data_IF_965246873510
#
_entry.id   IF_965246873510
#
_cell.length_a   1.000
_cell.length_b   1.000
_cell.length_c   1.000
_cell.angle_alpha   90.00
_cell.angle_beta   90.00
_cell.angle_gamma   90.00
#
_symmetry.space_group_name_H-M   'P 1'
#
loop_
_entity.id
_entity.type
_entity.pdbx_description
1 polymer ?
#
# COMPACT_ATOMS: atom_id res chain seq x y z
N UNK A 1 -10.95 -20.88 11.29
CA UNK A 1 -10.43 -20.46 9.99
C UNK A 1 -10.44 -19.24 10.00
N UNK A 2 -11.80 -18.20 10.31
CA UNK A 2 -12.00 -16.86 10.11
C UNK A 2 -11.45 -16.26 10.61
N UNK A 3 -10.49 -16.55 12.14
CA UNK A 3 -9.90 -15.55 12.94
C UNK A 3 -8.37 -15.71 12.16
N UNK A 4 -7.95 -16.64 11.72
CA UNK A 4 -6.40 -16.68 11.28
C UNK A 4 -6.24 -15.91 9.72
N UNK A 5 -7.34 -16.56 9.08
CA UNK A 5 -6.98 -15.43 7.87
C UNK A 5 -7.44 -13.72 7.90
N UNK A 6 -8.12 -13.39 9.50
CA UNK A 6 -8.38 -12.05 9.57
C UNK A 6 -7.12 -11.26 9.91
N UNK A 7 -6.06 -12.28 11.07
CA UNK A 7 -4.82 -12.06 11.12
C UNK A 7 -3.38 -11.95 10.24
N UNK A 8 -3.78 -12.84 9.12
CA UNK A 8 -2.77 -12.76 7.65
C UNK A 8 -3.86 -11.58 7.46
N UNK A 9 -4.75 -11.05 7.14
CA UNK A 9 -5.33 -10.25 6.49
C UNK A 9 -4.22 -8.67 6.91
N UNK A 10 -4.38 -8.89 8.42
CA UNK A 10 -3.69 -7.33 8.92
C UNK A 10 -2.35 -7.41 8.53
N UNK A 11 -1.50 -8.47 9.03
CA UNK A 11 -0.41 -8.57 8.96
C UNK A 11 0.56 -7.94 7.89
N UNK A 12 -0.38 -8.70 6.92
CA UNK A 12 -0.38 -7.94 5.43
C UNK A 12 -0.56 -6.72 4.88
N UNK A 13 -1.56 -6.28 5.44
CA UNK A 13 -1.66 -4.74 5.46
C UNK A 13 -0.23 -3.84 5.63
N UNK A 14 -0.08 -4.01 7.09
CA UNK A 14 1.01 -3.64 8.24
C UNK A 14 1.95 -3.66 7.32
N UNK A 15 2.89 -4.84 6.72
CA UNK A 15 4.11 -4.74 6.29
C UNK A 15 3.75 -4.46 4.48
N UNK A 16 2.76 -4.40 4.12
CA UNK A 16 2.59 -3.98 2.52
C UNK A 16 2.34 -2.56 2.37
N UNK A 17 2.12 -1.91 3.69
CA UNK A 17 1.37 -0.37 3.79
C UNK A 17 2.83 0.27 4.08
N UNK A 18 3.52 -0.39 5.55
CA UNK A 18 5.16 0.34 5.73
C UNK A 18 5.87 0.66 4.42
N UNK A 19 5.94 -0.52 3.57
CA UNK A 19 6.64 -0.77 2.30
C UNK A 19 6.60 0.42 1.69
N UNK A 20 5.12 0.50 1.85
CA UNK A 20 4.33 1.49 0.38
C UNK A 20 4.62 3.00 1.16
N UNK A 21 5.13 3.70 2.35
CA UNK A 21 5.18 4.33 3.04
C UNK A 21 6.69 4.53 2.96
N UNK A 22 7.59 3.75 3.03
CA UNK A 22 9.24 3.83 2.55
C UNK A 22 9.42 4.33 1.15
N UNK A 23 8.49 3.15 0.12
CA UNK A 23 8.67 3.97 -1.56
C UNK A 23 8.53 5.30 -1.79
N UNK A 24 6.69 6.14 -1.37
CA UNK A 24 6.68 7.20 -1.16
C UNK A 24 7.73 7.87 -0.60
N UNK A 25 7.92 8.19 0.81
CA UNK A 25 9.03 8.92 0.89
C UNK A 25 10.49 9.19 0.10
N UNK A 26 10.80 8.09 -0.52
CA UNK A 26 12.33 7.87 -1.30
C UNK A 26 11.46 8.44 -2.55
N UNK A 27 10.58 8.08 -3.44
CA UNK A 27 10.20 8.83 -4.52
C UNK A 27 9.94 10.31 -4.50
N UNK A 28 9.14 10.96 -3.22
CA UNK A 28 8.93 12.16 -3.20
C UNK A 28 10.99 13.11 -2.80
N UNK A 29 11.22 12.70 -1.98
CA UNK A 29 12.54 13.07 -1.69
C UNK A 29 13.26 13.02 -2.50
N UNK A 30 12.80 12.29 -3.35
CA UNK A 30 13.76 12.27 -5.06
C UNK A 30 13.61 13.62 -5.97
N UNK A 31 12.42 13.71 -5.62
CA UNK A 31 12.37 14.64 -6.30
C UNK A 31 12.99 16.52 -5.95
N UNK A 32 14.10 17.30 -6.82
CA UNK A 32 14.74 18.30 -6.33
C UNK A 32 13.84 19.32 -5.58
N UNK A 33 12.29 19.70 -6.21
CA UNK A 33 11.54 20.76 -6.18
C UNK A 33 10.44 20.31 -4.84
N UNK A 34 10.64 18.97 -4.38
CA UNK A 34 10.23 19.29 -3.38
C UNK A 34 10.30 19.82 -1.51
N UNK A 35 9.64 20.27 -1.25
CA UNK A 35 10.22 21.13 0.19
C UNK A 35 9.57 19.95 1.24
N UNK A 36 10.27 18.86 1.32
CA UNK A 36 9.68 17.63 2.47
C UNK A 36 10.39 17.73 4.01
N UNK A 37 10.08 17.70 4.99
CA UNK A 37 11.31 17.57 6.55
C UNK A 37 12.39 16.48 5.98
N UNK A 38 13.53 16.40 6.84
CA UNK A 38 14.52 15.74 6.89
C UNK A 38 13.92 14.34 7.05
N UNK A 39 14.80 13.24 5.43
CA UNK A 39 14.29 11.97 4.81
C UNK A 39 13.85 11.11 6.37
N UNK A 40 14.45 11.07 7.46
CA UNK A 40 14.13 10.03 8.22
C UNK A 40 12.78 10.59 9.32
N UNK A 41 12.53 11.31 9.28
CA UNK A 41 11.23 12.47 9.71
C UNK A 41 9.95 12.13 8.71
N UNK A 42 10.32 12.58 7.62
CA UNK A 42 9.19 12.38 6.55
C UNK A 42 9.07 10.89 6.30
N UNK A 43 9.89 9.73 6.16
CA UNK A 43 9.59 8.75 5.92
C UNK A 43 9.19 8.22 7.22
N UNK A 44 9.30 8.24 8.60
CA UNK A 44 8.63 7.75 9.70
C UNK A 44 7.17 8.75 9.53
N UNK A 45 6.34 9.82 9.04
CA UNK A 45 5.43 9.77 8.49
C UNK A 45 4.29 9.36 7.84
N UNK A 46 5.42 9.48 6.48
CA UNK A 46 4.60 8.37 5.57
C UNK A 46 4.34 6.98 5.96
N UNK A 47 5.51 6.04 6.68
CA UNK A 47 5.15 4.92 6.97
C UNK A 47 3.58 5.23 8.30
N UNK A 48 3.87 5.53 9.04
CA UNK A 48 3.23 6.06 10.14
C UNK A 48 1.13 5.96 8.83
N UNK A 49 1.62 7.27 8.09
CA UNK A 49 0.34 7.61 7.69
C UNK A 49 -0.54 6.15 6.62
N UNK A 50 0.33 5.48 5.86
CA UNK A 50 0.60 4.41 5.33
C UNK A 50 0.06 3.08 6.19
N UNK A 51 0.58 3.13 6.93
CA UNK A 51 -0.03 1.79 7.97
C UNK A 51 -1.58 1.85 8.39
N UNK A 52 -1.55 3.24 8.73
CA UNK A 52 -3.38 3.31 9.15
C UNK A 52 -4.29 3.36 7.82
N UNK A 53 -3.91 3.57 7.06
CA UNK A 53 -4.35 3.31 5.38
C UNK A 53 -4.77 2.16 5.44
N UNK A 54 -4.14 1.54 5.30
CA UNK A 54 -3.84 0.48 5.25
C UNK A 54 -4.59 -0.76 6.06
N UNK A 55 -4.71 -0.36 7.40
CA UNK A 55 -5.29 -0.96 8.40
C UNK A 55 -6.86 -0.71 7.74
N UNK A 56 -6.77 0.30 7.84
CA UNK A 56 -8.62 0.60 7.52
C UNK A 56 -9.11 0.00 6.25
N UNK A 57 -8.51 -0.16 5.42
CA UNK A 57 -8.55 -0.79 4.01
C UNK A 57 -8.78 -2.36 4.26
N UNK A 58 -7.37 -2.98 4.77
CA UNK A 58 -7.94 -4.58 5.26
C UNK A 58 -9.33 -4.77 6.73
N UNK A 59 -9.70 -3.14 7.27
CA UNK A 59 -10.95 -3.56 8.07
C UNK A 59 -12.07 -3.54 7.23
N UNK A 60 -11.85 -3.08 6.13
CA UNK A 60 -13.23 -2.42 5.28
C UNK A 60 -13.14 -3.36 3.88
N UNK A 61 -12.14 -3.68 3.43
CA UNK A 61 -11.97 -4.19 2.16
C UNK A 61 -11.60 -5.71 2.36
N UNK A 62 -12.39 -7.09 2.35
CA UNK A 62 -12.40 -8.09 2.51
C UNK A 62 -10.77 -9.20 1.54
N UNK A 63 -9.61 -8.42 1.20
CA UNK A 63 -8.73 -8.49 0.25
C UNK A 63 -8.13 -10.21 0.05
N UNK A 64 -8.34 -10.60 1.08
CA UNK A 64 -7.66 -11.94 1.35
C UNK A 64 -8.98 -12.98 0.66
N UNK A 65 -10.01 -12.88 1.12
CA UNK A 65 -11.61 -13.64 0.58
C UNK A 65 -11.15 -12.92 -1.26
N UNK A 66 -11.32 -12.14 -1.52
CA UNK A 66 -10.85 -11.28 -3.13
C UNK A 66 -9.95 -12.30 -3.95
N UNK A 67 -8.67 -11.93 -3.14
CA UNK A 67 -8.09 -13.16 -3.73
C UNK A 67 -7.99 -14.64 -3.66
N UNK A 68 -8.56 -15.01 -2.48
CA UNK A 68 -8.83 -16.92 -2.63
C UNK A 68 -9.71 -17.08 -3.89
N UNK A 69 -10.87 -16.42 -4.09
CA UNK A 69 -11.62 -16.31 -4.91
C UNK A 69 -11.09 -16.56 -6.70
N UNK A 70 -10.43 -15.31 -6.67
CA UNK A 70 -9.76 -15.21 -7.86
C UNK A 70 -8.92 -16.51 -8.54
N UNK A 71 -8.27 -16.75 -7.54
CA UNK A 71 -7.42 -17.99 -7.40
C UNK A 71 -7.98 -19.26 -7.12
N UNK A 72 -9.37 -19.31 -6.30
CA UNK A 72 -10.03 -21.09 -6.80
C UNK A 72 -10.83 -20.76 -8.18
N UNK A 73 -10.86 -19.35 -9.13
CA UNK A 73 -11.41 -19.32 -10.24
C UNK A 73 -10.75 -19.60 -10.80
N UNK A 74 -9.34 -19.45 -11.03
CA UNK A 74 -8.39 -19.42 -11.90
C UNK A 74 -7.56 -21.37 -11.70
N UNK A 75 -8.26 -22.11 -10.42
CA UNK A 75 -8.29 -23.38 -10.82
C UNK A 75 -6.63 -23.61 -9.97
N UNK A 76 -6.01 -22.45 -9.00
CA UNK A 76 -5.38 -22.15 -8.49
C UNK A 76 -5.55 -23.29 -6.72
N UNK A 77 -4.78 -23.69 -6.34
CA UNK A 77 -4.35 -24.44 -5.03
C UNK A 77 -3.50 -24.10 -4.61
N UNK A 78 -3.57 -23.81 -3.01
CA UNK A 78 -2.05 -23.72 -1.89
C UNK A 78 -2.18 -25.26 -2.02
N UNK A 79 -0.78 -24.93 -1.71
CA UNK A 79 0.14 -23.95 -1.80
C UNK A 79 1.07 -23.81 -2.87
N UNK A 80 0.43 -23.52 -3.96
CA UNK A 80 1.08 -23.55 -5.17
C UNK A 80 1.52 -22.34 -5.70
N UNK A 81 2.63 -22.26 -5.91
CA UNK A 81 3.07 -20.86 -6.57
C UNK A 81 2.20 -20.22 -7.67
N UNK A 82 1.37 -20.27 -8.52
CA UNK A 82 0.00 -19.92 -8.98
C UNK A 82 -0.78 -19.67 -8.19
N UNK A 83 -1.18 -20.66 -6.91
CA UNK A 83 -2.05 -19.45 -5.46
C UNK A 83 -1.81 -18.28 -5.66
N UNK A 84 -0.27 -18.72 -4.64
CA UNK A 84 0.75 -17.21 -3.92
C UNK A 84 -0.14 -15.78 -4.93
N UNK A 85 0.48 -15.63 -6.25
CA UNK A 85 0.90 -14.94 -7.64
C UNK A 85 -0.75 -14.46 -7.72
N UNK A 86 -1.76 -15.07 -7.77
CA UNK A 86 -3.19 -14.40 -8.12
C UNK A 86 -3.77 -14.03 -6.33
N UNK A 87 -3.48 -14.61 -5.44
CA UNK A 87 -4.19 -14.43 -4.44
C UNK A 87 -3.95 -13.03 -3.86
N UNK A 88 -2.00 -12.72 -4.71
CA UNK A 88 -1.71 -10.91 -3.95
C UNK A 88 -1.75 -10.38 -4.84
N UNK A 89 -2.80 -10.89 -6.30
CA UNK A 89 -2.91 -8.93 -7.06
C UNK A 89 -3.96 -8.18 -5.81
N UNK A 90 -4.87 -9.22 -5.65
CA UNK A 90 -5.91 -7.57 -4.66
C UNK A 90 -5.05 -6.77 -3.83
N UNK A 91 -3.96 -7.52 -3.15
CA UNK A 91 -3.73 -6.75 -1.94
C UNK A 91 -2.14 -5.46 -2.40
N UNK A 92 -1.90 -6.34 -3.19
CA UNK A 92 -1.10 -5.18 -4.38
C UNK A 92 -2.24 -3.97 -4.39
N UNK A 93 -2.81 -4.43 -5.44
CA UNK A 93 -3.74 -3.34 -6.26
C UNK A 93 -4.40 -2.79 -5.16
N UNK A 94 -5.19 -3.25 -4.18
CA UNK A 94 -5.65 -2.51 -3.35
C UNK A 94 -5.06 -1.38 -2.09
N UNK A 95 -4.27 -1.92 -2.17
CA UNK A 95 -3.06 -1.28 -0.80
C UNK A 95 -2.89 -0.23 -1.97
N UNK A 96 -2.16 -0.16 -3.15
CA UNK A 96 -1.10 0.31 -3.76
C UNK A 96 -2.03 1.55 -4.05
N UNK A 97 -3.48 1.63 -4.87
CA UNK A 97 -4.19 2.43 -5.00
C UNK A 97 -4.91 3.20 -4.02
N UNK A 98 -5.07 2.52 -3.31
CA UNK A 98 -6.03 3.30 -1.77
C UNK A 98 -4.99 4.08 -1.18
N UNK A 99 -4.34 3.45 -0.41
CA UNK A 99 -3.37 3.97 0.39
C UNK A 99 -2.44 4.62 -0.36
N UNK A 100 -1.51 5.05 -1.45
CA UNK A 100 -1.03 5.80 -1.77
C UNK A 100 -2.08 6.76 -2.21
N UNK A 101 -3.56 6.51 -2.36
CA UNK A 101 -4.29 7.89 -2.79
C UNK A 101 -4.48 8.23 -1.28
N UNK A 102 -4.43 7.85 -0.34
CA UNK A 102 -4.59 9.24 1.05
C UNK A 102 -3.77 9.43 0.89
N UNK A 103 -2.13 8.73 1.24
CA UNK A 103 -0.94 9.72 1.83
C UNK A 103 -0.61 10.51 0.94
N UNK A 104 -0.98 10.72 -0.41
CA UNK A 104 -0.21 11.76 -1.51
C UNK A 104 -1.20 12.40 -1.05
N UNK A 105 -2.40 12.53 -1.30
CA UNK A 105 -3.58 13.65 -0.68
C UNK A 105 -3.11 14.26 0.77
N UNK A 106 -2.64 13.83 1.65
CA UNK A 106 -2.77 14.09 2.88
C UNK A 106 -1.24 15.24 2.45
N UNK A 107 -0.25 14.42 2.10
CA UNK A 107 1.28 15.30 1.68
C UNK A 107 1.00 16.61 0.72
N UNK A 108 -0.25 15.99 -0.15
CA UNK A 108 0.02 17.29 -1.22
C UNK A 108 -1.37 18.58 -0.62
N UNK A 109 -1.81 17.90 0.20
CA UNK A 109 -2.75 18.90 1.47
C UNK A 109 -2.31 19.82 2.31
N UNK A 110 -1.14 19.31 2.91
CA UNK A 110 -0.14 19.89 3.58
C UNK A 110 0.39 20.54 2.78
N UNK A 111 1.39 20.30 1.79
CA UNK A 111 2.12 21.50 0.95
C UNK A 111 0.92 22.17 0.38
N UNK A 112 0.25 22.33 0.27
CA UNK A 112 -0.68 23.38 -0.59
C UNK A 112 -0.98 24.22 0.29
N UNK A 113 -1.50 23.78 1.45
CA UNK A 113 -1.73 24.52 2.89
C UNK A 113 -0.60 26.08 2.97
N UNK A 114 0.74 25.43 2.89
CA UNK A 114 1.77 26.12 2.93
C UNK A 114 2.25 27.52 1.55
N UNK A 115 1.11 26.72 0.56
CA UNK A 115 1.62 27.96 -0.60
C UNK A 115 0.81 29.35 -0.36
N UNK A 116 0.85 30.49 -0.98
CA UNK A 116 0.00 31.86 -0.54
C UNK A 116 -1.44 31.43 -1.34
N UNK A 117 -2.62 31.93 -1.28
CA UNK A 117 -3.55 31.49 -1.77
C UNK A 117 -4.15 32.21 -2.92
N UNK A 118 -3.30 33.05 -3.28
CA UNK A 118 -2.94 33.90 -4.72
C UNK A 118 -1.62 33.01 -6.02
N UNK A 119 -1.50 31.94 -5.49
CA UNK A 119 -0.44 31.07 -6.12
C UNK A 119 -0.86 29.83 -6.41
N UNK A 120 -2.10 29.24 -5.30
CA UNK A 120 -1.44 28.34 -4.75
C UNK A 120 -2.54 27.48 -6.34
N UNK A 121 -2.06 26.38 -6.75
CA UNK A 121 -3.01 25.82 -7.99
C UNK A 121 -4.37 25.07 -7.77
N UNK A 122 -5.29 24.49 -7.81
CA UNK A 122 -6.57 23.89 -7.45
C UNK A 122 -5.44 22.31 -6.92
N UNK A 123 -6.44 22.22 -5.47
CA UNK A 123 -5.91 21.07 -4.73
C UNK A 123 -5.84 19.94 -5.43
N UNK A 124 -7.11 19.51 -6.38
CA UNK A 124 -7.05 18.10 -6.73
C UNK A 124 -6.20 18.04 -8.42
N UNK A 125 -6.04 19.24 -8.99
CA UNK A 125 -4.80 19.18 -10.01
C UNK A 125 -3.61 18.67 -9.61
N UNK A 126 -3.09 19.02 -8.31
CA UNK A 126 -1.85 19.31 -7.51
C UNK A 126 -1.73 17.42 -6.78
N UNK A 127 -2.60 17.25 -6.54
CA UNK A 127 -3.28 15.77 -6.22
C UNK A 127 -3.09 14.74 -7.41
N UNK A 128 -3.34 14.78 -8.15
CA UNK A 128 -3.78 13.93 -9.21
C UNK A 128 -2.10 13.81 -10.08
N UNK A 129 -1.79 15.18 -10.26
CA UNK A 129 -0.56 15.42 -11.03
C UNK A 129 0.35 14.39 -9.73
N UNK A 130 0.54 14.66 -8.38
CA UNK A 130 1.70 14.19 -7.68
C UNK A 130 1.68 12.71 -7.75
N UNK A 131 -0.44 11.94 -7.42
CA UNK A 131 -0.53 10.66 -7.06
C UNK A 131 -0.36 9.58 -8.53
N UNK A 132 -0.42 10.14 -9.64
CA UNK A 132 -0.56 9.11 -10.89
C UNK A 132 1.09 8.56 -10.98
N UNK A 133 1.87 9.23 -11.04
CA UNK A 133 3.33 8.77 -11.46
C UNK A 133 3.63 7.70 -9.69
N UNK A 134 3.18 7.82 -8.89
CA UNK A 134 3.80 7.18 -8.33
C UNK A 134 2.50 5.84 -7.95
N UNK A 135 1.68 5.73 -8.41
CA UNK A 135 0.80 4.54 -8.73
C UNK A 135 1.05 3.25 -9.16
N UNK A 136 2.42 3.55 -10.46
CA UNK A 136 2.84 2.25 -10.57
C UNK A 136 3.81 1.52 -10.33
N UNK A 137 4.91 2.57 -9.87
CA UNK A 137 5.71 1.94 -8.97
C UNK A 137 5.09 1.37 -7.60
N UNK A 138 3.87 1.82 -7.16
CA UNK A 138 3.20 1.25 -5.54
C UNK A 138 2.67 -0.13 -6.09
N UNK A 139 2.18 -0.09 -7.56
CA UNK A 139 1.70 -1.45 -7.76
C UNK A 139 2.73 -2.80 -7.68
N UNK A 140 3.47 -1.98 -8.15
CA UNK A 140 4.70 -3.36 -8.85
C UNK A 140 5.43 -3.67 -8.03
N UNK A 141 5.75 -2.33 -6.49
CA UNK A 141 6.19 -3.17 -5.64
C UNK A 141 5.55 -3.79 -4.78
N UNK A 142 4.70 -3.02 -4.19
CA UNK A 142 3.45 -3.62 -3.32
C UNK A 142 3.04 -5.43 -4.18
N UNK A 143 3.09 -5.34 -5.10
CA UNK A 143 2.53 -6.74 -5.92
C UNK A 143 4.11 -7.54 -5.17
N UNK A 144 5.26 -7.47 -5.58
CA UNK A 144 6.37 -8.08 -5.42
C UNK A 144 6.47 -8.67 -4.18
N UNK A 145 6.41 -7.57 -3.20
CA UNK A 145 6.55 -7.56 -1.81
C UNK A 145 5.52 -8.46 -1.00
N UNK A 146 4.15 -7.98 -2.10
CA UNK A 146 2.72 -9.80 -1.17
C UNK A 146 3.28 -10.72 -1.79
N UNK A 147 3.82 -11.19 -2.99
CA UNK A 147 4.21 -12.66 -3.50
C UNK A 147 5.21 -12.99 -2.03
N UNK A 148 6.24 -12.23 -2.12
CA UNK A 148 7.37 -12.54 -1.49
C UNK A 148 6.84 -12.92 0.37
N UNK A 149 6.02 -11.98 0.78
CA UNK A 149 5.53 -12.05 2.10
C UNK A 149 4.30 -12.92 2.51
N UNK A 150 3.99 -13.25 1.63
CA UNK A 150 2.23 -14.14 1.52
C UNK A 150 2.37 -15.29 2.16
N UNK A 151 3.55 -16.15 1.41
CA UNK A 151 3.63 -17.56 1.80
C UNK A 151 4.49 -17.54 3.61
N UNK A 152 5.42 -16.47 3.63
CA UNK A 152 5.87 -16.20 5.28
C UNK A 152 4.94 -16.01 6.06
N UNK A 153 3.90 -15.29 5.86
CA UNK A 153 2.96 -14.89 6.75
C UNK A 153 2.09 -15.88 7.02
N UNK A 154 1.67 -16.68 5.86
CA UNK A 154 0.66 -17.81 6.24
C UNK A 154 1.13 -18.83 6.72
N UNK A 155 2.57 -19.27 6.74
CA UNK A 155 3.40 -19.90 7.30
C UNK A 155 3.32 -19.78 8.96
N UNK A 156 3.51 -18.85 9.36
CA UNK A 156 4.10 -18.24 10.89
C UNK A 156 2.35 -18.55 11.37
N UNK A 157 1.24 -17.85 10.41
CA UNK A 157 0.13 -17.89 11.16
C UNK A 157 -0.57 -19.10 11.13
N UNK A 158 -0.53 -19.97 10.40
CA UNK A 158 -1.05 -21.61 10.21
C UNK A 158 -0.49 -22.34 10.51
N UNK A 159 0.92 -21.84 11.31
CA UNK A 159 1.48 -23.48 12.20
C UNK A 159 2.35 -24.07 11.25
N UNK A 160 2.70 -23.94 10.13
CA UNK A 160 3.41 -25.18 8.95
C UNK A 160 5.02 -24.68 8.77
N UNK A 161 6.06 -25.41 9.87
CA UNK A 161 6.71 -25.14 9.83
C UNK A 161 7.30 -26.54 8.84
#
# INVERSE_FOLDING_TARGET
MRKKEKRIGIIMAVIVSAAMGIIAAIVVSGNPEAKVPPFPVFCAVNVIESVIAGLLVAFIIPLGRIGKSLADRAGATPPSLKFNLINSIPYAVGNAVIVSAVVSFINVAQAHASIPSDQAPPLMAMWISSWLPLLLPSIIAGYVLAVIISPIVVGIVMGRR
#
